data_IF_886637232547
#
_entry.id   IF_886637232547
#
_cell.length_a   1.000
_cell.length_b   1.000
_cell.length_c   1.000
_cell.angle_alpha   90.00
_cell.angle_beta   90.00
_cell.angle_gamma   90.00
#
_symmetry.space_group_name_H-M   'P 1'
#
loop_
_entity.id
_entity.type
_entity.pdbx_description
1 polymer ?
#
# COMPACT_ATOMS: atom_id res chain seq x y z
N UNK A 1 -2.44 -3.72 -8.15
CA UNK A 1 -3.36 -2.36 -8.95
C UNK A 1 -2.34 -1.13 -8.34
N UNK A 2 -1.82 -0.62 -9.31
CA UNK A 2 -0.61 0.78 -9.10
C UNK A 2 -2.05 1.80 -10.28
N UNK A 3 -2.22 2.66 -10.48
CA UNK A 3 -3.20 3.83 -11.20
C UNK A 3 -2.97 5.30 -10.50
N UNK A 4 -3.37 6.16 -11.29
CA UNK A 4 -3.78 7.59 -11.29
C UNK A 4 -5.44 7.24 -11.67
N UNK A 5 -5.79 8.39 -10.82
CA UNK A 5 -7.41 8.56 -10.75
C UNK A 5 -8.00 10.06 -9.54
N UNK A 6 -8.71 9.47 -9.24
CA UNK A 6 -9.51 10.53 -8.41
C UNK A 6 -10.58 9.79 -7.52
N UNK A 7 -10.63 11.14 -5.81
CA UNK A 7 -11.96 10.30 -5.17
C UNK A 7 -13.28 11.15 -5.92
N UNK A 8 -13.84 10.18 -6.21
CA UNK A 8 -15.49 10.75 -6.44
C UNK A 8 -16.41 11.18 -5.88
N UNK A 9 -16.14 10.60 -4.38
CA UNK A 9 -16.88 10.91 -3.55
C UNK A 9 -16.59 10.27 -2.49
N UNK A 10 -17.04 10.70 -1.10
CA UNK A 10 -16.99 9.59 0.32
C UNK A 10 -18.29 9.93 1.00
N UNK A 11 -18.65 8.63 1.63
CA UNK A 11 -20.06 8.86 2.76
C UNK A 11 -19.46 8.25 3.95
N UNK A 12 -20.15 8.92 4.86
CA UNK A 12 -19.76 8.75 6.21
C UNK A 12 -21.16 8.22 6.69
N UNK A 13 -20.82 6.53 7.55
CA UNK A 13 -22.19 5.99 8.27
C UNK A 13 -21.65 5.87 9.45
N UNK A 14 -22.36 5.20 10.42
CA UNK A 14 -22.28 5.32 11.79
C UNK A 14 -21.14 4.40 12.36
N UNK A 15 -20.42 3.65 11.22
CA UNK A 15 -19.64 2.45 11.64
C UNK A 15 -18.36 2.58 10.54
N UNK A 16 -18.47 3.33 9.17
CA UNK A 16 -17.86 3.32 8.16
C UNK A 16 -17.88 4.18 7.68
N UNK A 17 -16.70 4.57 6.76
CA UNK A 17 -16.58 5.71 5.85
C UNK A 17 -16.53 4.97 4.20
N UNK A 18 -17.56 5.10 3.78
CA UNK A 18 -17.21 4.39 2.27
C UNK A 18 -16.77 5.21 1.18
N UNK A 19 -15.61 5.35 0.21
CA UNK A 19 -14.69 5.89 -0.71
C UNK A 19 -14.79 5.67 -1.85
N UNK A 20 -15.69 6.75 -3.10
CA UNK A 20 -16.01 6.05 -4.55
C UNK A 20 -14.68 6.64 -4.62
N UNK A 21 -13.84 5.80 -5.47
CA UNK A 21 -12.75 5.83 -6.23
C UNK A 21 -12.66 5.81 -7.72
N UNK A 22 -12.59 6.57 -8.93
CA UNK A 22 -12.52 6.53 -10.21
C UNK A 22 -11.39 6.30 -10.54
N UNK A 23 -10.72 5.54 -11.68
CA UNK A 23 -9.49 5.41 -12.71
C UNK A 23 -10.15 5.46 -14.27
N UNK A 24 -9.00 5.63 -14.76
CA UNK A 24 -9.06 5.71 -16.14
C UNK A 24 -9.36 4.20 -16.51
N UNK A 25 -10.11 3.67 -17.56
CA UNK A 25 -10.25 1.97 -17.96
C UNK A 25 -9.26 1.96 -18.66
N UNK A 26 -8.66 0.86 -17.43
CA UNK A 26 -7.79 -0.09 -18.38
C UNK A 26 -8.00 -2.26 -17.99
N UNK A 27 -7.64 -3.06 -18.91
CA UNK A 27 -8.50 -3.91 -18.84
C UNK A 27 -7.26 -4.52 -17.67
N UNK A 28 -6.11 -4.21 -17.33
CA UNK A 28 -5.21 -5.17 -16.59
C UNK A 28 -5.67 -4.27 -15.17
N UNK A 29 -6.29 -3.32 -14.80
CA UNK A 29 -7.10 -2.64 -13.41
C UNK A 29 -8.04 -3.61 -13.02
N UNK A 30 -9.03 -3.80 -14.33
CA UNK A 30 -10.08 -4.12 -14.08
C UNK A 30 -10.24 -5.51 -13.11
N UNK A 31 -8.97 -6.53 -13.82
CA UNK A 31 -9.27 -8.17 -13.40
C UNK A 31 -8.24 -7.83 -12.34
N UNK A 32 -7.31 -7.22 -12.07
CA UNK A 32 -6.75 -7.29 -10.87
C UNK A 32 -7.87 -6.46 -9.69
N UNK A 33 -8.56 -5.61 -9.38
CA UNK A 33 -9.55 -5.28 -8.90
C UNK A 33 -10.71 -5.78 -8.47
N UNK A 34 -11.19 -7.13 -9.57
CA UNK A 34 -12.07 -8.23 -9.51
C UNK A 34 -11.21 -9.08 -8.45
N UNK A 35 -10.12 -9.55 -8.74
CA UNK A 35 -9.63 -10.65 -7.84
C UNK A 35 -9.41 -10.09 -5.98
N UNK A 36 -9.45 -8.85 -6.13
CA UNK A 36 -9.32 -8.14 -4.67
C UNK A 36 -11.01 -7.74 -4.18
N UNK A 37 -11.73 -7.93 -4.77
CA UNK A 37 -13.35 -7.51 -4.29
C UNK A 37 -13.63 -8.67 -2.94
N UNK A 38 -14.17 -7.92 -2.17
CA UNK A 38 -14.69 -8.74 -0.89
C UNK A 38 -13.52 -8.91 0.13
N UNK A 39 -12.20 -8.55 -0.68
CA UNK A 39 -11.37 -8.71 0.38
C UNK A 39 -10.59 -7.31 1.28
N UNK A 40 -10.24 -7.65 2.54
CA UNK A 40 -9.88 -6.69 3.30
C UNK A 40 -8.45 -6.04 2.79
N UNK A 41 -7.76 -4.85 2.06
CA UNK A 41 -6.55 -4.86 1.39
C UNK A 41 -6.16 -3.46 2.13
N UNK A 42 -4.49 -3.38 1.98
CA UNK A 42 -3.88 -1.76 2.30
C UNK A 42 -3.98 -1.42 1.05
N UNK A 43 -4.64 -0.16 0.92
CA UNK A 43 -4.98 0.86 -0.16
C UNK A 43 -4.68 2.24 0.21
N UNK A 44 -3.60 2.44 -0.96
CA UNK A 44 -3.23 3.76 -0.93
C UNK A 44 -2.73 4.62 -1.62
N UNK A 45 -3.81 6.20 -0.71
CA UNK A 45 -3.48 7.05 -1.87
C UNK A 45 -3.16 8.41 -1.83
N UNK A 46 -2.10 8.01 -2.33
CA UNK A 46 -0.86 8.84 -2.20
C UNK A 46 0.36 8.46 -1.31
N UNK A 47 0.04 9.79 -0.41
CA UNK A 47 0.90 9.07 1.10
C UNK A 47 0.16 8.81 2.36
N UNK A 48 -1.23 8.94 2.04
CA UNK A 48 -2.03 8.15 2.51
C UNK A 48 -2.40 6.77 2.59
N UNK A 49 -1.81 6.13 3.52
CA UNK A 49 -2.60 4.33 3.70
C UNK A 49 -3.91 4.77 4.40
N UNK A 50 -4.85 3.29 4.08
CA UNK A 50 -6.04 2.94 3.96
C UNK A 50 -5.99 1.69 4.56
N UNK A 51 -6.61 0.81 4.76
CA UNK A 51 -7.43 -0.46 5.28
C UNK A 51 -8.36 -0.49 5.11
N UNK A 52 -9.00 -1.37 3.79
CA UNK A 52 -10.58 -1.32 3.69
C UNK A 52 -11.18 -2.06 2.68
N UNK A 53 -12.11 -2.85 2.84
CA UNK A 53 -12.82 -4.04 1.59
C UNK A 53 -13.49 -2.91 0.72
N UNK A 54 -12.65 -3.67 -0.56
CA UNK A 54 -13.68 -3.16 -1.78
C UNK A 54 -14.95 -3.91 -2.12
N UNK A 55 -15.93 -3.27 -1.99
CA UNK A 55 -16.76 -3.48 -1.87
C UNK A 55 -17.70 -4.11 -3.30
N UNK A 56 -17.22 -2.95 -4.02
CA UNK A 56 -18.19 -3.44 -5.52
C UNK A 56 -17.06 -2.11 -6.57
N UNK A 57 -17.19 -2.73 -7.76
CA UNK A 57 -16.89 -2.49 -8.78
C UNK A 57 -17.41 -1.68 -10.08
N UNK A 58 -17.48 -0.98 -10.90
CA UNK A 58 -18.40 -0.36 -11.81
C UNK A 58 -17.25 0.43 -12.74
N UNK A 59 -17.66 -1.00 -14.00
CA UNK A 59 -17.29 -0.60 -15.63
C UNK A 59 -18.08 0.49 -16.14
N UNK A 60 -17.87 1.80 -16.88
CA UNK A 60 -18.14 2.57 -17.72
C UNK A 60 -17.34 2.79 -18.61
N UNK A 61 -17.22 4.10 -18.95
CA UNK A 61 -16.37 5.16 -19.49
C UNK A 61 -14.56 5.18 -18.52
N UNK A 62 -15.03 5.04 -17.27
CA UNK A 62 -13.84 5.05 -16.27
C UNK A 62 -14.12 3.64 -15.75
N UNK A 63 -13.32 3.52 -14.79
CA UNK A 63 -13.66 1.76 -13.37
C UNK A 63 -13.69 2.52 -12.22
N UNK A 64 -14.93 2.28 -11.77
CA UNK A 64 -15.15 3.02 -10.16
C UNK A 64 -15.07 2.31 -9.52
N UNK A 65 -14.70 2.16 -8.23
CA UNK A 65 -14.90 1.18 -7.13
C UNK A 65 -14.84 1.71 -5.62
N UNK A 66 -15.68 1.25 -5.22
CA UNK A 66 -16.12 1.50 -3.64
C UNK A 66 -15.11 0.75 -2.34
N UNK A 67 -14.71 1.68 -1.68
CA UNK A 67 -13.78 1.11 -0.64
C UNK A 67 -14.89 1.70 0.74
N UNK A 68 -14.96 0.34 1.64
CA UNK A 68 -15.17 -0.04 2.95
C UNK A 68 -14.20 0.33 4.28
N UNK A 69 -14.01 1.48 4.76
CA UNK A 69 -13.07 1.48 5.92
C UNK A 69 -13.85 1.86 7.65
N UNK A 70 -12.62 1.29 8.17
CA UNK A 70 -13.47 1.86 9.63
C UNK A 70 -13.53 3.27 9.69
N UNK A 71 -14.49 3.59 10.23
CA UNK A 71 -14.76 5.21 10.66
C UNK A 71 -13.50 5.95 11.88
N UNK A 72 -12.86 6.38 11.38
CA UNK A 72 -11.95 7.09 11.82
C UNK A 72 -11.64 8.36 11.59
N UNK A 73 -12.00 9.35 12.63
CA UNK A 73 -11.86 10.73 12.37
C UNK A 73 -10.56 11.80 11.53
N UNK A 74 -9.67 11.08 11.85
CA UNK A 74 -8.11 11.33 11.00
C UNK A 74 -8.48 11.08 10.07
N UNK A 75 -9.31 9.83 8.86
CA UNK A 75 -9.46 9.45 7.76
C UNK A 75 -10.74 10.42 6.87
N UNK A 76 -11.60 10.81 7.63
CA UNK A 76 -12.81 11.62 7.09
C UNK A 76 -11.88 13.03 6.68
N UNK A 77 -10.71 13.54 7.44
CA UNK A 77 -10.06 15.33 7.22
C UNK A 77 -9.31 14.69 6.39
N UNK A 78 -8.47 13.46 6.21
CA UNK A 78 -7.54 13.33 5.05
C UNK A 78 -8.11 13.28 3.78
N UNK A 79 -9.48 12.63 3.68
CA UNK A 79 -9.92 12.26 2.37
C UNK A 79 -10.28 13.40 1.74
N UNK A 80 -11.39 14.48 2.94
CA UNK A 80 -11.68 15.62 2.54
C UNK A 80 -10.42 16.34 1.67
N UNK A 81 -9.09 16.28 2.02
CA UNK A 81 -7.89 17.46 1.29
C UNK A 81 -7.95 16.44 -0.03
N UNK A 82 -7.78 15.39 0.10
CA UNK A 82 -7.63 14.28 -0.98
C UNK A 82 -8.64 14.54 -2.44
N UNK A 83 -9.95 14.49 -1.88
CA UNK A 83 -10.61 15.13 -3.16
C UNK A 83 -10.14 16.28 -3.89
N UNK A 84 -10.14 17.18 -3.52
CA UNK A 84 -9.49 18.09 -4.34
C UNK A 84 -8.52 17.77 -5.36
N UNK A 85 -7.88 16.68 -5.05
CA UNK A 85 -6.44 16.17 -5.77
C UNK A 85 -6.76 15.71 -7.12
N UNK A 86 -6.49 16.21 -8.23
CA UNK A 86 -6.73 15.16 -9.36
C UNK A 86 -5.37 15.69 -10.51
N UNK A 87 -4.65 14.24 -10.58
CA UNK A 87 -5.04 13.27 -10.58
C UNK A 87 -4.36 12.57 -9.24
N UNK A 88 -4.86 11.90 -8.67
CA UNK A 88 -4.92 11.19 -7.38
C UNK A 88 -3.54 9.75 -7.55
N UNK A 89 -2.30 9.54 -7.00
CA UNK A 89 -1.78 8.28 -7.34
C UNK A 89 -2.89 7.20 -6.37
N UNK A 90 -2.82 5.76 -6.88
CA UNK A 90 -3.79 5.32 -6.30
C UNK A 90 -2.92 3.43 -6.66
N UNK A 91 -2.53 3.16 -5.15
CA UNK A 91 -2.38 1.70 -5.05
C UNK A 91 -2.86 0.65 -4.30
N UNK A 92 -3.40 -0.36 -4.74
CA UNK A 92 -3.88 -1.33 -3.94
C UNK A 92 -2.81 -2.44 -3.74
N UNK A 93 -2.82 -2.99 -2.71
CA UNK A 93 -1.58 -3.42 -2.33
C UNK A 93 -2.17 -5.01 -2.76
N UNK A 94 -1.15 -6.18 -3.15
CA UNK A 94 -1.44 -7.24 -3.16
C UNK A 94 -1.22 -8.71 -1.92
N UNK A 95 -1.78 -9.54 -2.36
CA UNK A 95 -1.35 -10.31 -1.04
C UNK A 95 -0.25 -10.52 -0.41
N UNK A 96 0.95 -10.65 -0.88
CA UNK A 96 2.47 -10.93 -0.52
C UNK A 96 2.53 -9.12 -0.17
N UNK A 97 2.10 -8.07 -0.39
CA UNK A 97 2.44 -6.98 0.39
C UNK A 97 1.55 -7.21 1.58
N UNK A 98 0.32 -7.37 1.24
CA UNK A 98 -0.64 -7.54 2.87
C UNK A 98 0.43 -8.12 4.26
N UNK A 99 0.65 -9.31 3.30
CA UNK A 99 1.57 -10.53 4.27
C UNK A 99 2.75 -9.56 5.04
N UNK A 100 4.08 -8.44 4.10
CA UNK A 100 4.75 -8.12 4.58
C UNK A 100 3.99 -6.65 5.38
N UNK A 101 3.50 -6.24 4.97
CA UNK A 101 3.11 -5.35 6.00
C UNK A 101 2.86 -5.63 7.69
N UNK A 102 2.26 -6.44 7.60
CA UNK A 102 1.94 -7.51 8.96
C UNK A 102 2.79 -8.30 9.21
N UNK A 103 3.55 -8.50 8.75
CA UNK A 103 5.11 -9.08 9.62
C UNK A 103 5.96 -7.97 9.80
N UNK A 104 6.04 -6.87 8.90
CA UNK A 104 6.95 -5.77 9.04
C UNK A 104 6.19 -5.01 10.46
N UNK A 105 4.99 -4.77 10.69
CA UNK A 105 4.74 -4.27 11.79
C UNK A 105 5.02 -5.20 12.75
N UNK A 106 4.47 -6.59 13.26
CA UNK A 106 5.26 -7.63 14.33
C UNK A 106 6.31 -7.41 14.59
N UNK A 107 7.43 -7.53 13.66
CA UNK A 107 8.90 -6.99 13.96
C UNK A 107 9.40 -6.26 14.26
N UNK A 108 9.05 -5.23 13.65
CA UNK A 108 9.26 -3.92 14.30
C UNK A 108 8.88 -3.62 15.44
N UNK A 109 7.54 -3.75 15.90
CA UNK A 109 7.20 -4.01 17.33
C UNK A 109 7.77 -4.19 18.43
N UNK A 110 8.06 -5.74 17.81
CA UNK A 110 9.71 -6.77 18.70
C UNK A 110 10.85 -5.34 19.28
N UNK A 111 11.11 -5.14 18.50
CA UNK A 111 12.70 -4.01 17.87
C UNK A 111 12.59 -2.74 18.49
N UNK A 112 11.05 -2.17 18.95
CA UNK A 112 11.27 -1.09 19.23
C UNK A 112 10.99 0.11 17.94
N UNK A 113 11.14 -0.20 17.11
CA UNK A 113 11.14 0.35 15.50
C UNK A 113 9.76 0.87 14.85
N UNK A 114 10.01 1.96 13.86
CA UNK A 114 8.97 1.95 12.90
C UNK A 114 9.16 1.14 12.00
N UNK A 115 7.85 0.53 11.36
CA UNK A 115 8.00 -0.40 10.76
C UNK A 115 8.23 0.03 8.99
N UNK A 116 8.42 1.23 8.72
CA UNK A 116 9.03 1.75 7.49
C UNK A 116 10.88 2.05 7.65
N UNK A 117 11.02 2.54 9.02
CA UNK A 117 12.57 2.10 9.49
C UNK A 117 13.00 1.07 9.10
N UNK A 118 12.72 -0.01 9.65
CA UNK A 118 12.88 -1.59 9.72
C UNK A 118 12.92 -2.09 8.00
N UNK A 119 11.86 -1.90 7.46
CA UNK A 119 11.99 -1.75 5.77
C UNK A 119 13.24 -0.83 5.43
N UNK A 120 13.57 0.14 5.27
CA UNK A 120 14.37 0.81 4.86
C UNK A 120 15.93 0.43 5.62
N UNK A 121 15.98 -0.10 6.76
CA UNK A 121 17.14 -0.79 7.18
C UNK A 121 17.87 -2.33 5.94
N UNK A 122 16.43 -3.61 5.40
CA UNK A 122 15.96 -4.38 5.38
C UNK A 122 16.33 -3.93 3.54
N UNK A 123 15.84 -3.39 3.17
CA UNK A 123 16.44 -3.02 1.75
C UNK A 123 17.05 -2.07 1.45
N UNK A 124 18.32 -1.14 2.43
CA UNK A 124 19.81 -0.83 2.03
C UNK A 124 20.66 -1.70 2.02
N UNK A 125 21.76 -1.24 1.49
CA UNK A 125 22.40 -2.13 0.89
C UNK A 125 23.85 -1.46 0.73
N UNK A 126 25.04 -1.78 0.90
CA UNK A 126 26.35 -1.16 0.01
C UNK A 126 26.92 -2.10 -0.85
N UNK A 127 27.17 -1.44 -1.91
CA UNK A 127 27.28 -1.79 -3.42
C UNK A 127 29.42 -1.60 -3.23
N UNK A 128 29.63 -2.86 -3.53
CA UNK A 128 31.15 -2.16 -3.84
C UNK A 128 31.52 -2.56 -5.52
N UNK A 129 31.35 -0.95 -6.02
CA UNK A 129 32.03 -1.53 -7.44
C UNK A 129 33.54 -1.59 -7.62
N UNK A 130 33.98 -2.81 -7.25
CA UNK A 130 35.67 -2.72 -7.98
C UNK A 130 36.64 -1.55 -6.85
N UNK A 131 37.15 -1.45 -7.48
CA UNK A 131 37.75 0.07 -7.23
C UNK A 131 37.10 1.48 -6.96
N UNK A 132 36.49 1.44 -6.51
CA UNK A 132 35.38 2.53 -6.78
C UNK A 132 35.26 2.80 -5.29
N UNK A 133 34.56 4.14 -4.60
CA UNK A 133 34.43 4.52 -3.14
C UNK A 133 32.89 3.40 -2.44
N UNK A 134 32.95 3.02 -1.52
CA UNK A 134 31.57 1.97 -1.05
C UNK A 134 30.65 2.50 -1.34
N UNK A 135 29.59 2.99 -2.13
CA UNK A 135 28.40 3.47 -2.07
C UNK A 135 27.39 2.77 -1.65
N UNK A 136 26.98 3.11 -0.63
CA UNK A 136 25.24 3.03 0.08
C UNK A 136 24.12 3.49 -0.76
N UNK A 137 23.51 1.89 -1.13
CA UNK A 137 22.22 2.30 -1.60
C UNK A 137 21.39 2.20 -0.78
N UNK A 138 20.51 3.38 -0.88
CA UNK A 138 19.60 3.92 0.27
C UNK A 138 18.23 2.77 0.22
N UNK A 139 18.08 1.95 0.69
CA UNK A 139 16.61 1.45 1.05
C UNK A 139 15.21 2.07 0.88
N UNK A 140 14.33 1.21 0.90
CA UNK A 140 12.91 1.43 0.44
C UNK A 140 12.25 1.92 1.63
N UNK A 141 11.15 2.59 1.89
CA UNK A 141 10.28 3.09 3.02
C UNK A 141 8.90 2.52 2.30
N UNK A 142 8.86 1.75 1.69
CA UNK A 142 7.28 1.76 1.13
C UNK A 142 7.41 -0.18 0.39
N UNK A 143 6.23 -1.05 1.35
CA UNK A 143 6.28 -1.88 0.24
C UNK A 143 5.31 -1.91 -1.07
N UNK A 144 5.27 -0.77 -1.21
CA UNK A 144 4.61 -0.62 -2.76
C UNK A 144 5.65 -0.37 -3.76
N UNK A 145 6.69 0.21 -3.21
CA UNK A 145 8.06 0.56 -4.23
C UNK A 145 9.10 -0.57 -4.19
N UNK A 146 8.64 -1.91 -3.83
CA UNK A 146 9.36 -3.01 -3.70
C UNK A 146 8.46 -3.83 -5.18
N UNK A 147 10.04 -4.35 -6.06
CA UNK A 147 9.62 -4.82 -6.85
C UNK A 147 9.36 -6.82 -6.10
N UNK A 148 9.29 -7.48 -6.89
CA UNK A 148 8.30 -9.28 -6.31
C UNK A 148 9.98 -9.82 -5.99
N UNK A 149 10.72 -9.49 -6.97
CA UNK A 149 12.35 -9.77 -6.68
C UNK A 149 12.71 -9.51 -5.31
N UNK A 150 12.30 -7.97 -4.90
CA UNK A 150 12.52 -7.63 -3.72
C UNK A 150 11.94 -7.96 -2.41
N UNK A 151 10.51 -8.09 -2.74
CA UNK A 151 9.56 -8.32 -1.62
C UNK A 151 10.38 -10.13 -1.34
N UNK A 152 10.64 -11.01 -2.04
CA UNK A 152 10.95 -12.27 -1.58
C UNK A 152 12.04 -12.52 -1.09
N UNK A 153 13.47 -11.26 -1.36
CA UNK A 153 14.28 -11.11 -0.38
C UNK A 153 13.87 -10.77 0.94
N UNK A 154 13.01 -9.77 1.51
CA UNK A 154 12.68 -8.80 2.44
C UNK A 154 11.66 -9.84 3.42
N UNK A 155 11.32 -10.82 3.16
CA UNK A 155 10.36 -11.94 3.31
C UNK A 155 11.54 -12.58 3.95
N UNK A 156 12.49 -13.22 3.52
CA UNK A 156 13.27 -14.27 3.84
C UNK A 156 14.12 -13.47 5.28
N UNK A 157 14.64 -11.75 4.79
CA UNK A 157 15.60 -11.20 5.84
C UNK A 157 14.54 -10.84 7.40
N UNK A 158 13.24 -11.01 7.13
CA UNK A 158 12.15 -10.87 8.18
C UNK A 158 11.93 -12.27 8.81
N UNK A 159 12.31 -13.52 8.34
CA UNK A 159 11.99 -14.47 8.98
C UNK A 159 13.01 -15.94 9.82
N UNK A 160 14.43 -14.81 9.29
CA UNK A 160 15.48 -14.85 10.06
C UNK A 160 15.22 -13.94 11.23
N UNK A 161 15.46 -12.84 11.05
CA UNK A 161 14.99 -12.00 12.36
C UNK A 161 14.45 -11.98 13.72
N UNK A 162 13.04 -13.27 13.07
CA UNK A 162 12.06 -13.99 14.10
C UNK A 162 12.49 -14.86 14.13
N UNK A 163 13.41 -15.79 13.60
CA UNK A 163 13.85 -16.98 14.62
C UNK A 163 14.82 -17.09 15.58
N UNK A 164 15.28 -15.95 15.11
CA UNK A 164 16.62 -15.24 16.46
C UNK A 164 16.32 -15.27 17.27
N UNK A 165 16.00 -15.83 18.28
CA UNK A 165 15.42 -16.05 19.70
C UNK A 165 16.56 -16.29 20.85
#
# INVERSE_FOLDING_TARGET
MKGTGKIAGYAVNKKTISVQIEVPRAMAVVDELERYKGKMKTIRLDTFPLVGKIESITIRRNVGFLIHTARLDFINRRLFHLMEKEPLAIKVSTTQQDKLLYLLDMVAGKRNQKPDDLLFELTSFTKKDGDGPEKTIPGKRSVFDLSDAQSIVVFDKIKRLSATR
#
